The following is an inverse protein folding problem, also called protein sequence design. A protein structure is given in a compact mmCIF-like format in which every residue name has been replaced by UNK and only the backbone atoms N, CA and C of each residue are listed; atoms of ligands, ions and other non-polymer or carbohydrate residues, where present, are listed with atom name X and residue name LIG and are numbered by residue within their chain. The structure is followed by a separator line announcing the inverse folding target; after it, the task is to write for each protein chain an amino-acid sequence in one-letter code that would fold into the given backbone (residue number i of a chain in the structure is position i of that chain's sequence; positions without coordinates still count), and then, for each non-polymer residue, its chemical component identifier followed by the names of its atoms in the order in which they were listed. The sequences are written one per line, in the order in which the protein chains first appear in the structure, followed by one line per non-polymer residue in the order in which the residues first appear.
data_IF_949854377195
#
_entry.id   IF_949854377195
#
_cell.length_a   1.000
_cell.length_b   1.000
_cell.length_c   1.000
_cell.angle_alpha   90.00
_cell.angle_beta   90.00
_cell.angle_gamma   90.00
#
_symmetry.space_group_name_H-M   'P 1'
#
loop_
_entity.id
_entity.type
_entity.pdbx_description
1 polymer ?
#
# COMPACT_ATOMS: atom_id res chain seq x y z
N UNK A 1 -15.40 -37.40 -42.00
CA UNK A 1 -13.97 -36.64 -41.40
C UNK A 1 -14.68 -35.51 -40.94
N UNK A 2 -14.39 -35.37 -39.68
CA UNK A 2 -15.21 -34.03 -38.97
C UNK A 2 -13.68 -33.53 -37.93
N UNK A 3 -13.71 -32.47 -37.76
CA UNK A 3 -12.44 -31.93 -37.37
C UNK A 3 -12.17 -31.52 -36.28
N UNK A 4 -11.49 -31.72 -35.30
CA UNK A 4 -11.01 -31.43 -34.13
C UNK A 4 -10.31 -29.79 -33.89
N UNK A 5 -11.04 -28.88 -34.22
CA UNK A 5 -10.52 -27.95 -34.25
C UNK A 5 -11.41 -26.35 -33.19
N UNK A 6 -11.50 -26.87 -31.76
CA UNK A 6 -12.20 -26.05 -31.12
C UNK A 6 -11.67 -26.36 -29.38
N UNK A 7 -10.51 -26.70 -29.56
CA UNK A 7 -10.30 -27.05 -27.91
C UNK A 7 -9.18 -26.38 -27.27
N UNK A 8 -8.56 -25.04 -27.65
CA UNK A 8 -7.02 -24.41 -27.57
C UNK A 8 -7.68 -23.08 -27.13
N UNK A 9 -9.13 -22.48 -26.72
CA UNK A 9 -8.73 -21.58 -26.68
C UNK A 9 -9.11 -20.94 -24.67
N UNK A 10 -9.70 -22.10 -24.26
CA UNK A 10 -9.87 -21.96 -22.43
C UNK A 10 -8.88 -21.60 -21.47
N UNK A 11 -7.39 -21.86 -22.10
CA UNK A 11 -6.50 -21.77 -21.28
C UNK A 11 -5.73 -20.98 -20.49
N UNK A 12 -6.10 -19.67 -21.39
CA UNK A 12 -5.60 -18.74 -21.34
C UNK A 12 -6.36 -17.33 -20.26
N UNK A 13 -7.60 -17.68 -19.98
CA UNK A 13 -8.53 -16.78 -18.84
C UNK A 13 -7.88 -17.34 -17.54
N UNK A 14 -7.48 -18.63 -17.17
CA UNK A 14 -7.12 -19.20 -16.12
C UNK A 14 -5.29 -17.99 -15.71
N UNK A 15 -4.71 -17.99 -16.17
CA UNK A 15 -3.60 -17.42 -15.91
C UNK A 15 -3.54 -16.05 -15.57
N UNK A 16 -4.12 -14.96 -15.59
CA UNK A 16 -4.32 -13.69 -15.55
C UNK A 16 -4.48 -13.21 -13.37
N UNK A 17 -5.58 -14.26 -13.20
CA UNK A 17 -5.96 -13.79 -11.68
C UNK A 17 -4.77 -14.07 -10.39
N UNK A 18 -4.13 -15.01 -11.03
CA UNK A 18 -2.64 -14.58 -9.95
C UNK A 18 -1.65 -13.22 -10.03
N UNK A 19 -1.88 -12.25 -10.61
CA UNK A 19 -0.79 -11.37 -10.34
C UNK A 19 -1.62 -10.33 -9.48
N UNK A 20 -1.61 -10.49 -8.45
CA UNK A 20 -1.32 -9.87 -7.37
C UNK A 20 -0.01 -9.28 -6.93
N UNK A 21 0.45 -8.35 -7.28
CA UNK A 21 1.69 -7.53 -7.85
C UNK A 21 1.85 -7.48 -6.21
N UNK A 22 2.84 -8.45 -5.51
CA UNK A 22 3.36 -8.59 -4.49
C UNK A 22 4.46 -7.73 -4.29
N UNK A 23 4.08 -6.34 -3.87
CA UNK A 23 5.42 -5.26 -3.85
C UNK A 23 6.46 -5.87 -2.88
N UNK A 24 7.68 -6.18 -3.28
CA UNK A 24 8.45 -6.80 -2.67
C UNK A 24 8.70 -6.03 -1.49
N UNK A 25 8.49 -6.91 -0.37
CA UNK A 25 8.66 -6.83 0.79
C UNK A 25 9.41 -5.23 1.78
N UNK A 26 8.93 -4.23 2.29
CA UNK A 26 9.31 -2.93 2.94
C UNK A 26 8.80 -1.87 1.68
N UNK A 27 7.34 -2.20 0.85
CA UNK A 27 6.54 -0.97 -0.03
C UNK A 27 5.70 -0.93 1.01
N UNK A 28 4.92 -1.84 1.89
CA UNK A 28 3.31 -2.14 2.27
C UNK A 28 3.38 -1.77 3.72
N UNK A 29 4.78 -1.55 4.00
CA UNK A 29 5.00 -1.59 5.79
C UNK A 29 4.75 -0.22 6.18
N UNK A 30 4.42 -0.42 7.17
CA UNK A 30 4.08 1.10 8.16
C UNK A 30 5.56 1.35 9.38
N UNK A 31 5.77 2.41 8.93
CA UNK A 31 7.07 2.70 10.06
C UNK A 31 6.85 3.34 10.95
N UNK A 32 7.36 2.69 12.51
CA UNK A 32 7.01 3.44 13.66
C UNK A 32 8.14 4.01 14.22
N UNK A 33 7.88 4.79 15.12
CA UNK A 33 8.97 5.55 16.11
C UNK A 33 8.37 5.76 17.54
N UNK A 34 9.57 5.50 18.34
CA UNK A 34 9.95 5.67 20.06
C UNK A 34 9.34 7.02 20.39
N UNK A 35 7.94 6.94 20.59
CA UNK A 35 7.89 9.03 21.49
C UNK A 35 9.42 9.11 22.53
N UNK A 36 9.67 10.30 21.99
CA UNK A 36 8.85 11.47 21.88
C UNK A 36 9.45 11.35 20.28
N UNK A 37 9.62 10.59 19.57
CA UNK A 37 10.03 11.20 18.13
C UNK A 37 8.69 11.11 16.91
N UNK A 38 9.20 11.73 16.12
CA UNK A 38 8.25 11.78 14.67
C UNK A 38 8.69 11.58 13.45
N UNK A 39 8.45 10.98 12.84
CA UNK A 39 8.89 10.77 10.89
C UNK A 39 9.08 11.53 10.66
N UNK A 40 10.22 11.87 10.13
CA UNK A 40 10.64 13.13 9.14
C UNK A 40 11.20 12.27 7.87
N UNK A 41 10.89 13.08 6.41
CA UNK A 41 11.71 12.32 5.59
C UNK A 41 12.80 13.05 5.60
N UNK A 42 14.37 11.84 5.48
CA UNK A 42 15.66 11.93 4.68
C UNK A 42 16.04 12.55 3.44
N UNK A 43 16.82 13.39 3.51
CA UNK A 43 17.31 13.72 2.32
C UNK A 43 18.27 12.62 1.97
N UNK A 44 17.57 11.85 0.39
CA UNK A 44 18.35 11.08 0.38
C UNK A 44 19.03 11.30 -1.63
N UNK A 45 20.30 10.96 -1.81
CA UNK A 45 20.79 10.94 -2.87
C UNK A 45 19.90 10.47 -4.73
N UNK A 46 19.58 12.11 -5.53
CA UNK A 46 19.44 11.68 -6.07
C UNK A 46 18.92 10.32 -7.48
N UNK A 47 18.09 9.24 -7.78
CA UNK A 47 18.22 8.15 -8.14
C UNK A 47 18.31 6.43 -6.64
N UNK A 48 18.35 7.35 -6.02
CA UNK A 48 18.04 6.10 -4.60
C UNK A 48 16.59 5.35 -5.04
N UNK A 49 16.72 4.25 -5.41
CA UNK A 49 15.09 3.44 -5.64
C UNK A 49 15.44 2.42 -4.18
N UNK A 50 14.18 2.16 -3.40
CA UNK A 50 14.35 1.34 -2.48
C UNK A 50 13.38 1.64 -1.34
N UNK A 51 13.04 0.49 0.23
CA UNK A 51 11.61 0.53 0.22
C UNK A 51 11.40 1.76 1.44
N UNK A 52 9.94 2.59 1.70
CA UNK A 52 10.19 3.01 2.61
C UNK A 52 11.24 3.74 3.50
N UNK A 53 11.59 2.72 4.37
CA UNK A 53 12.57 2.91 5.50
C UNK A 53 13.66 3.46 5.25
N UNK A 54 14.28 3.60 4.03
CA UNK A 54 15.22 4.45 3.45
C UNK A 54 15.07 5.76 3.31
N UNK A 55 14.10 6.60 3.13
CA UNK A 55 13.28 7.52 2.67
C UNK A 55 12.98 8.45 4.45
N UNK A 56 12.64 7.91 5.24
CA UNK A 56 12.21 8.00 6.12
C UNK A 56 13.24 7.82 7.51
N UNK A 57 13.13 8.49 8.59
CA UNK A 57 14.21 8.50 9.57
C UNK A 57 12.80 9.36 10.83
N UNK A 58 12.97 8.64 12.26
CA UNK A 58 12.65 9.03 13.47
C UNK A 58 13.19 10.25 13.79
N UNK A 59 13.03 11.45 14.00
CA UNK A 59 13.47 12.43 14.87
C UNK A 59 13.06 13.25 16.00
N UNK A 60 14.40 13.25 17.13
CA UNK A 60 12.78 13.78 18.15
C UNK A 60 13.99 15.47 18.58
N UNK A 61 12.68 16.27 18.41
CA UNK A 61 12.92 17.63 18.57
C UNK A 61 13.55 17.97 19.89
N UNK A 62 13.15 17.51 21.01
CA UNK A 62 13.67 17.88 22.19
C UNK A 62 15.49 17.35 22.63
N UNK A 63 15.69 16.06 22.18
CA UNK A 63 16.42 15.41 21.78
C UNK A 63 17.94 16.07 20.58
N UNK A 64 17.33 16.75 19.83
CA UNK A 64 17.56 16.48 18.40
C UNK A 64 18.63 15.20 18.06
N UNK A 65 17.83 14.13 18.46
CA UNK A 65 18.40 12.72 18.17
C UNK A 65 17.89 12.16 16.86
N UNK A 66 18.57 11.90 16.01
CA UNK A 66 17.42 10.54 14.71
C UNK A 66 17.86 9.46 14.92
N UNK A 67 16.89 8.49 14.87
CA UNK A 67 17.06 7.31 14.67
C UNK A 67 16.30 6.22 13.48
N UNK A 68 16.28 5.19 13.52
CA UNK A 68 15.78 4.27 12.54
C UNK A 68 14.47 3.77 12.86
N UNK A 69 13.66 3.97 11.87
CA UNK A 69 12.35 3.78 12.41
C UNK A 69 12.42 2.15 12.01
N UNK A 70 11.39 1.35 13.00
CA UNK A 70 11.01 0.20 13.10
C UNK A 70 10.11 -0.20 12.28
N UNK A 71 10.30 -1.01 11.29
CA UNK A 71 9.19 -1.69 10.36
C UNK A 71 8.36 -2.57 10.58
N UNK A 72 6.93 -2.38 10.58
CA UNK A 72 6.10 -3.13 10.76
C UNK A 72 5.21 -3.36 9.72
N UNK A 73 5.25 -4.99 9.18
CA UNK A 73 4.10 -5.36 7.99
C UNK A 73 3.69 -6.59 8.36
N UNK A 74 2.44 -6.80 7.18
CA UNK A 74 1.85 -8.01 7.32
C UNK A 74 2.37 -9.41 7.64
N UNK A 75 3.59 -9.67 6.93
CA UNK A 75 4.54 -10.39 7.00
C UNK A 75 4.84 -10.72 8.51
N UNK A 76 4.53 -10.30 9.38
CA UNK A 76 5.28 -9.96 11.07
C UNK A 76 3.88 -10.53 11.53
N UNK A 77 4.09 -11.07 12.43
CA UNK A 77 2.82 -11.75 13.53
C UNK A 77 2.06 -10.47 14.21
N UNK A 78 1.15 -10.60 14.45
CA UNK A 78 0.28 -9.57 14.88
C UNK A 78 0.77 -8.93 16.39
N UNK A 79 0.79 -10.04 17.56
CA UNK A 79 1.11 -10.06 18.69
C UNK A 79 2.88 -9.00 18.39
N UNK A 80 3.40 -9.08 17.64
CA UNK A 80 4.21 -8.35 17.18
C UNK A 80 4.05 -6.57 17.51
N UNK A 81 3.05 -6.35 16.58
CA UNK A 81 2.50 -4.77 16.36
C UNK A 81 2.06 -4.31 18.05
N UNK A 82 1.15 -4.93 18.52
CA UNK A 82 0.88 -4.75 19.81
C UNK A 82 2.12 -4.73 21.01
N UNK A 83 3.08 -5.83 20.49
CA UNK A 83 4.41 -5.50 21.66
C UNK A 83 5.01 -4.16 21.26
N UNK A 84 5.12 -3.64 19.72
CA UNK A 84 5.60 -2.56 19.21
C UNK A 84 5.18 -1.15 20.00
N UNK A 85 3.41 -1.60 19.75
CA UNK A 85 2.78 -0.22 20.65
C UNK A 85 2.74 -0.24 22.02
N UNK A 86 2.77 -0.99 22.97
CA UNK A 86 3.10 -1.43 24.38
C UNK A 86 4.74 -1.22 24.85
N UNK A 87 5.64 -1.03 23.70
CA UNK A 87 6.62 -0.54 23.79
C UNK A 87 7.04 1.22 23.56
N UNK A 88 6.46 1.31 23.62
CA UNK A 88 6.01 3.04 23.55
C UNK A 88 6.30 3.47 22.00
N UNK A 89 6.26 2.73 20.88
CA UNK A 89 5.89 3.06 19.65
C UNK A 89 4.70 3.50 18.87
N UNK A 90 4.77 4.83 17.71
CA UNK A 90 3.14 4.84 17.86
C UNK A 90 3.96 5.05 15.85
N UNK A 91 2.71 5.02 15.34
CA UNK A 91 2.54 4.90 13.77
C UNK A 91 2.03 6.26 13.74
N UNK A 92 2.79 6.67 12.39
CA UNK A 92 2.26 7.89 11.63
C UNK A 92 2.50 9.49 12.10
N UNK A 93 3.27 8.95 13.80
CA UNK A 93 3.44 10.80 13.89
C UNK A 93 4.41 11.86 12.72
N UNK A 94 3.98 12.44 11.87
CA UNK A 94 5.11 13.21 11.25
C UNK A 94 5.48 14.36 11.92
N UNK A 95 6.65 14.65 11.50
CA UNK A 95 6.91 15.80 12.54
C UNK A 95 6.38 17.07 11.38
N UNK A 96 6.08 17.44 10.03
CA UNK A 96 5.31 18.44 9.52
C UNK A 96 4.18 17.87 8.78
N UNK A 97 3.13 18.19 8.51
CA UNK A 97 1.99 18.19 7.95
C UNK A 97 2.35 17.68 6.31
N UNK A 98 2.96 18.92 5.99
CA UNK A 98 3.97 18.72 4.84
C UNK A 98 4.47 17.28 4.02
N UNK A 99 4.98 16.39 5.16
CA UNK A 99 5.28 14.89 5.19
C UNK A 99 4.61 14.02 5.30
N UNK A 100 3.37 14.30 6.25
CA UNK A 100 2.19 13.56 5.90
C UNK A 100 1.50 12.81 4.36
N UNK A 101 1.63 11.74 4.52
CA UNK A 101 0.99 10.86 3.25
C UNK A 101 -0.27 11.55 2.84
N UNK A 102 -0.50 12.85 1.54
CA UNK A 102 -1.89 13.30 0.97
C UNK A 102 -2.66 12.06 1.05
N UNK A 103 -3.58 12.10 1.57
CA UNK A 103 -4.67 10.85 1.52
C UNK A 103 -5.15 11.42 -0.03
N UNK A 104 -4.58 10.46 -0.78
CA UNK A 104 -5.20 10.66 -2.38
C UNK A 104 -6.70 10.58 -1.86
N UNK A 105 -7.42 11.59 -2.68
CA UNK A 105 -9.02 11.62 -2.10
C UNK A 105 -9.06 10.83 -2.88
N UNK A 106 -9.28 9.02 -2.73
CA UNK A 106 -9.92 8.08 -3.76
C UNK A 106 -10.90 8.69 -4.73
N UNK A 107 -10.01 8.76 -5.98
CA UNK A 107 -11.14 9.96 -6.84
C UNK A 107 -11.99 8.83 -6.90
N UNK A 108 -13.30 9.59 -6.78
CA UNK A 108 -14.86 8.52 -5.79
C UNK A 108 -15.14 8.62 -7.46
N UNK A 109 -14.70 7.84 -8.01
CA UNK A 109 -15.47 7.45 -9.32
C UNK A 109 -16.72 7.18 -8.84
N UNK A 110 -17.78 8.42 -9.33
CA UNK A 110 -18.78 8.65 -9.83
C UNK A 110 -19.33 7.14 -10.45
N UNK A 111 -19.44 6.00 -10.68
CA UNK A 111 -19.96 5.29 -11.50
C UNK A 111 -21.38 5.44 -11.55
N UNK A 112 -21.66 6.43 -12.95
CA UNK A 112 -22.86 6.66 -13.12
C UNK A 112 -23.84 5.31 -13.22
N UNK A 113 -24.98 5.04 -12.76
CA UNK A 113 -25.77 4.46 -12.63
C UNK A 113 -26.07 3.89 -14.04
N UNK A 114 -25.48 2.98 -14.99
CA UNK A 114 -25.65 2.54 -16.38
C UNK A 114 -27.38 1.82 -15.71
N UNK A 115 -27.84 3.11 -16.28
CA UNK A 115 -29.38 2.97 -16.58
C UNK A 115 -29.44 2.30 -17.79
N UNK A 116 -30.13 0.91 -17.49
CA UNK A 116 -30.18 -0.31 -18.75
C UNK A 116 -31.57 0.32 -19.09
N UNK A 117 -32.10 0.73 -20.68
CA UNK A 117 -32.74 0.69 -21.28
C UNK A 117 -33.22 -0.66 -21.75
N UNK A 118 -34.24 -1.12 -20.80
CA UNK A 118 -35.15 -2.32 -21.36
C UNK A 118 -35.91 -2.24 -22.70
N UNK A 119 -35.69 -3.03 -23.28
CA UNK A 119 -35.93 -2.69 -24.57
C UNK A 119 -37.07 -3.69 -24.09
N UNK A 120 -38.23 -3.27 -24.85
CA UNK A 120 -39.90 -3.55 -25.51
C UNK A 120 -39.14 -4.73 -26.74
N UNK A 121 -39.77 -5.92 -26.39
CA UNK A 121 -39.71 -6.50 -27.54
C UNK A 121 -41.20 -6.32 -28.27
N UNK A 122 -40.88 -6.67 -29.54
CA UNK A 122 -42.84 -6.15 -30.51
C UNK A 122 -42.67 -8.04 -30.51
N UNK A 123 -43.84 -8.90 -29.74
CA UNK A 123 -44.82 -9.70 -30.33
C UNK A 123 -45.20 -9.66 -31.72
N UNK A 124 -44.59 -10.07 -32.35
CA UNK A 124 -45.42 -10.24 -34.08
C UNK A 124 -45.54 -11.80 -34.37
#
# INVERSE_FOLDING_TARGET
MIGIAKAVSLSIVLYTMGAHAALPPGYEDELLCQRPSCLRRKEVMPGMVGGKRLYWECFDESASLTSTPEVWGFRLAPDKKDKLMSDGFASEVYCNEADAPKKTTEPKIMMKPVIGKSGKMPLG
#
